data_IF_969642848583
#
_entry.id   IF_969642848583
#
_cell.length_a   1.000
_cell.length_b   1.000
_cell.length_c   1.000
_cell.angle_alpha   90.00
_cell.angle_beta   90.00
_cell.angle_gamma   90.00
#
_symmetry.space_group_name_H-M   'P 1'
#
loop_
_entity.id
_entity.type
_entity.pdbx_description
1 polymer ?
#
# COMPACT_ATOMS: atom_id res chain seq x y z
N UNK A 1 -52.53 1.08 12.36
CA UNK A 1 -51.18 1.77 12.60
C UNK A 1 -49.95 0.91 11.81
N UNK A 2 -49.71 0.86 10.87
CA UNK A 2 -48.29 0.65 10.39
C UNK A 2 -47.23 1.08 10.45
N UNK A 3 -46.27 0.40 11.01
CA UNK A 3 -45.41 1.35 10.78
C UNK A 3 -44.08 1.27 9.27
N UNK A 4 -43.55 1.87 8.64
CA UNK A 4 -42.88 1.39 7.36
C UNK A 4 -41.43 1.33 7.87
N UNK A 5 -40.96 0.22 6.94
CA UNK A 5 -39.72 -0.50 7.26
C UNK A 5 -38.73 0.81 6.44
N UNK A 6 -38.15 1.33 7.33
CA UNK A 6 -36.97 2.10 6.17
C UNK A 6 -35.46 0.71 6.00
N UNK A 7 -35.79 0.66 4.26
CA UNK A 7 -34.51 -0.31 4.00
C UNK A 7 -33.77 1.06 3.96
N UNK A 8 -32.78 0.99 5.03
CA UNK A 8 -31.25 1.69 4.83
C UNK A 8 -30.40 1.27 3.67
N UNK A 9 -29.80 1.83 2.41
CA UNK A 9 -29.46 1.79 1.27
C UNK A 9 -27.67 1.98 2.15
N UNK A 10 -27.01 0.89 2.64
CA UNK A 10 -25.45 1.14 2.91
C UNK A 10 -24.72 1.58 2.08
N UNK A 11 -24.36 2.52 2.20
CA UNK A 11 -23.54 3.30 1.37
C UNK A 11 -22.15 2.55 1.49
N UNK A 12 -21.32 1.60 0.90
CA UNK A 12 -20.16 0.75 1.20
C UNK A 12 -19.30 1.69 0.25
N UNK A 13 -18.84 2.28 0.74
CA UNK A 13 -17.13 3.17 0.20
C UNK A 13 -16.41 2.02 0.53
N UNK A 14 -15.73 0.82 0.08
CA UNK A 14 -14.82 -0.03 0.40
C UNK A 14 -13.91 0.07 -0.20
N UNK A 15 -12.94 1.31 0.00
CA UNK A 15 -11.48 1.61 -0.72
C UNK A 15 -11.00 0.45 0.23
N UNK A 16 -10.11 -0.31 -0.18
CA UNK A 16 -8.89 -1.07 0.28
C UNK A 16 -7.86 0.50 0.44
N UNK A 17 -7.52 0.79 1.29
CA UNK A 17 -6.64 1.77 1.76
C UNK A 17 -5.65 1.35 0.87
N UNK A 18 -5.05 1.22 -0.42
CA UNK A 18 -4.12 2.04 -0.99
C UNK A 18 -3.97 3.27 -1.29
N UNK A 19 -3.70 3.75 -0.17
CA UNK A 19 -3.00 5.31 -0.64
C UNK A 19 -2.64 5.65 -1.53
N UNK A 20 -2.03 5.92 -3.29
CA UNK A 20 -1.35 5.94 -3.95
C UNK A 20 -2.10 7.38 -3.94
N UNK A 21 -1.35 8.43 -4.35
CA UNK A 21 -1.75 9.62 -5.19
C UNK A 21 -0.93 9.27 -6.61
N UNK A 22 -1.79 9.32 -7.98
CA UNK A 22 -0.81 9.28 -8.96
C UNK A 22 -1.71 9.85 -10.18
N UNK A 23 -0.66 10.59 -10.43
CA UNK A 23 -1.23 11.53 -11.86
C UNK A 23 0.38 11.70 -12.57
N UNK A 24 -0.24 11.98 -14.14
CA UNK A 24 0.48 11.77 -15.00
C UNK A 24 1.41 12.81 -16.00
N UNK A 25 3.06 11.91 -16.61
CA UNK A 25 3.16 12.26 -17.85
C UNK A 25 4.21 11.96 -18.54
N UNK A 26 4.97 11.19 -19.17
CA UNK A 26 5.82 11.35 -19.75
C UNK A 26 6.32 10.08 -20.70
N UNK A 27 6.91 10.24 -21.92
CA UNK A 27 6.41 9.53 -23.63
C UNK A 27 7.88 8.39 -23.46
N UNK A 28 7.78 7.44 -23.25
CA UNK A 28 8.47 6.51 -24.00
C UNK A 28 8.12 5.80 -25.39
N UNK A 29 8.95 5.76 -26.41
CA UNK A 29 8.58 5.02 -27.47
C UNK A 29 9.24 3.60 -27.38
N UNK A 30 8.10 2.96 -27.54
CA UNK A 30 8.45 1.29 -27.61
C UNK A 30 8.09 0.42 -29.75
N UNK A 31 9.20 -0.35 -29.18
CA UNK A 31 9.06 -1.11 -30.61
C UNK A 31 7.63 -1.95 -30.86
N UNK A 32 7.27 -1.61 -32.53
CA UNK A 32 6.17 -2.10 -32.92
C UNK A 32 6.29 -3.69 -32.27
N UNK A 33 5.17 -3.67 -31.95
CA UNK A 33 4.82 -4.98 -31.36
C UNK A 33 3.53 -5.51 -32.63
N UNK A 34 2.95 -6.79 -33.44
CA UNK A 34 2.30 -7.44 -33.99
C UNK A 34 0.63 -7.47 -33.23
N UNK A 35 0.43 -6.51 -34.07
CA UNK A 35 -1.35 -6.78 -33.64
C UNK A 35 -2.12 -8.06 -33.90
N UNK A 36 -2.26 -8.87 -32.51
CA UNK A 36 -4.04 -9.97 -32.54
C UNK A 36 -4.87 -9.12 -32.10
N UNK A 37 -5.40 -8.78 -33.11
CA UNK A 37 -7.26 -8.14 -32.56
C UNK A 37 -7.65 -9.41 -31.54
N UNK A 38 -8.09 -8.98 -30.00
CA UNK A 38 -8.64 -9.38 -29.24
C UNK A 38 -10.24 -8.45 -29.66
N UNK A 39 -11.25 -9.51 -29.72
CA UNK A 39 -12.54 -8.91 -29.83
C UNK A 39 -12.67 -7.50 -28.45
N UNK A 40 -13.04 -6.23 -28.97
CA UNK A 40 -13.56 -5.08 -28.38
C UNK A 40 -14.92 -5.40 -27.79
N UNK A 41 -15.27 -5.84 -26.28
CA UNK A 41 -16.30 -5.47 -26.04
C UNK A 41 -16.87 -4.19 -26.02
N UNK A 42 -18.23 -3.83 -26.81
CA UNK A 42 -18.61 -2.65 -26.93
C UNK A 42 -19.97 -3.07 -25.61
N UNK A 43 -19.71 -1.43 -24.93
CA UNK A 43 -21.22 -1.01 -24.02
C UNK A 43 -21.99 -0.61 -24.49
N UNK A 44 -23.07 -1.14 -24.09
CA UNK A 44 -24.64 -0.85 -24.81
C UNK A 44 -25.07 0.71 -24.48
N UNK A 45 -24.66 1.80 -24.82
CA UNK A 45 -24.58 2.87 -24.88
C UNK A 45 -26.28 3.77 -24.83
N UNK A 46 -27.08 2.71 -25.32
CA UNK A 46 -28.89 3.11 -25.48
C UNK A 46 -29.30 3.62 -24.16
N UNK A 47 -28.48 2.88 -22.47
CA UNK A 47 -28.78 3.19 -21.66
C UNK A 47 -28.28 4.40 -20.71
N UNK A 48 -28.29 5.45 -19.67
CA UNK A 48 -27.96 6.31 -19.38
C UNK A 48 -26.28 5.73 -18.22
N UNK A 49 -26.42 4.43 -17.82
CA UNK A 49 -25.23 3.82 -17.07
C UNK A 49 -24.96 2.99 -18.10
N UNK A 50 -25.04 2.70 -19.44
CA UNK A 50 -23.97 2.23 -20.13
C UNK A 50 -23.19 3.47 -20.74
N UNK A 51 -23.81 4.72 -21.20
CA UNK A 51 -23.03 6.11 -21.87
C UNK A 51 -22.51 6.29 -20.28
N UNK A 52 -22.31 6.28 -19.31
CA UNK A 52 -21.47 6.39 -18.25
C UNK A 52 -20.10 5.54 -18.52
N UNK A 53 -20.53 4.34 -18.19
CA UNK A 53 -19.68 3.40 -17.95
C UNK A 53 -18.22 3.22 -19.34
N UNK A 54 -19.47 3.83 -20.57
CA UNK A 54 -18.59 3.67 -21.82
C UNK A 54 -17.64 4.94 -21.39
N UNK A 55 -18.28 6.10 -20.77
CA UNK A 55 -17.76 7.25 -20.74
C UNK A 55 -16.34 6.87 -19.76
N UNK A 56 -16.16 5.89 -18.40
CA UNK A 56 -15.47 5.90 -18.10
C UNK A 56 -14.52 4.93 -18.81
N UNK A 57 -14.64 4.27 -19.45
CA UNK A 57 -13.30 3.53 -20.25
C UNK A 57 -12.72 4.32 -21.24
N UNK A 58 -13.18 5.32 -21.76
CA UNK A 58 -12.87 6.22 -22.71
C UNK A 58 -11.75 7.00 -21.40
N UNK A 59 -12.16 7.37 -20.58
CA UNK A 59 -11.43 8.35 -19.08
C UNK A 59 -9.89 7.37 -18.66
N UNK A 60 -10.15 6.13 -18.51
CA UNK A 60 -9.46 4.92 -18.18
C UNK A 60 -8.27 4.60 -19.52
N UNK A 61 -9.05 4.63 -20.84
CA UNK A 61 -8.00 4.27 -21.83
C UNK A 61 -7.36 5.73 -22.84
N UNK A 62 -7.88 6.23 -22.33
CA UNK A 62 -7.85 7.66 -23.07
C UNK A 62 -5.98 8.32 -22.93
N UNK A 63 -5.25 8.96 -23.67
CA UNK A 63 -4.01 9.40 -23.69
C UNK A 63 -3.79 10.24 -22.83
N UNK A 64 -4.53 11.32 -22.64
CA UNK A 64 -4.58 12.11 -21.48
C UNK A 64 -5.65 12.66 -20.53
N UNK A 65 -4.67 12.81 -19.02
CA UNK A 65 -5.74 12.49 -18.09
C UNK A 65 -7.17 13.46 -18.37
N UNK A 66 -7.89 12.58 -17.72
CA UNK A 66 -9.59 13.35 -17.87
C UNK A 66 -9.61 14.91 -17.13
N UNK A 67 -10.34 15.32 -18.23
CA UNK A 67 -10.34 16.87 -17.68
C UNK A 67 -11.46 17.06 -16.50
N UNK A 68 -10.90 17.74 -15.48
CA UNK A 68 -11.70 17.75 -13.93
C UNK A 68 -13.43 18.17 -14.09
N UNK A 69 -13.42 18.99 -15.23
CA UNK A 69 -14.46 19.63 -15.22
C UNK A 69 -15.63 18.41 -15.51
N UNK A 70 -14.97 17.84 -16.50
CA UNK A 70 -15.90 16.78 -17.55
C UNK A 70 -16.23 15.40 -16.24
N UNK A 71 -15.73 15.12 -15.67
CA UNK A 71 -15.32 14.00 -14.59
C UNK A 71 -16.26 14.68 -13.49
N UNK A 72 -16.45 16.45 -12.86
CA UNK A 72 -17.54 16.68 -12.50
C UNK A 72 -19.03 16.83 -12.55
N UNK A 73 -18.86 16.93 -13.94
CA UNK A 73 -20.15 17.57 -14.26
C UNK A 73 -21.25 16.12 -14.46
N UNK A 74 -20.69 14.94 -14.71
CA UNK A 74 -21.34 13.65 -14.32
C UNK A 74 -21.59 12.92 -13.13
N UNK A 75 -20.76 13.83 -11.87
CA UNK A 75 -20.69 13.17 -10.65
C UNK A 75 -22.35 13.90 -10.12
N UNK A 76 -22.42 13.03 -8.90
CA UNK A 76 -23.60 13.55 -8.25
C UNK A 76 -23.43 13.62 -7.03
N UNK A 77 -24.07 14.38 -5.77
CA UNK A 77 -23.37 15.02 -4.71
C UNK A 77 -22.96 13.99 -3.37
N UNK A 78 -23.63 12.39 -3.63
CA UNK A 78 -23.21 11.55 -2.63
C UNK A 78 -21.49 11.27 -3.03
N UNK A 79 -21.56 10.74 -4.28
CA UNK A 79 -19.83 10.47 -4.77
C UNK A 79 -18.92 11.96 -4.79
N UNK A 80 -19.41 13.02 -4.98
CA UNK A 80 -18.72 14.23 -4.49
C UNK A 80 -18.05 14.24 -3.73
N UNK A 81 -19.18 13.93 -2.63
CA UNK A 81 -18.65 13.81 -0.97
C UNK A 81 -17.61 12.82 -0.78
N UNK A 82 -17.96 11.55 -0.90
CA UNK A 82 -16.78 10.51 -0.99
C UNK A 82 -15.93 10.33 -1.58
N UNK A 83 -15.58 11.38 -2.39
CA UNK A 83 -14.23 11.11 -3.36
C UNK A 83 -13.59 12.54 -2.87
N UNK A 84 -14.24 14.04 -2.24
CA UNK A 84 -13.21 14.83 -1.97
C UNK A 84 -12.02 14.82 -0.94
N UNK A 85 -11.86 14.14 -0.05
CA UNK A 85 -10.73 13.33 0.12
C UNK A 85 -9.45 13.07 -0.71
N UNK A 86 -10.41 12.23 -1.66
CA UNK A 86 -8.68 11.86 -2.61
C UNK A 86 -8.61 13.09 -3.67
N UNK A 87 -8.89 14.23 -3.60
CA UNK A 87 -9.01 15.16 -4.83
C UNK A 87 -10.07 15.13 -5.87
N UNK A 88 -10.92 14.02 -5.54
CA UNK A 88 -11.83 13.89 -6.99
C UNK A 88 -12.12 13.03 -7.09
N UNK A 89 -12.86 12.28 -8.10
CA UNK A 89 -12.70 11.10 -9.18
C UNK A 89 -11.79 10.60 -10.03
N UNK A 90 -11.11 12.18 -10.31
CA UNK A 90 -9.76 11.94 -11.39
C UNK A 90 -9.04 11.34 -10.96
N UNK A 91 -8.42 10.95 -9.51
CA UNK A 91 -7.53 10.44 -8.95
C UNK A 91 -7.65 8.66 -9.05
N UNK A 92 -8.87 8.68 -9.15
CA UNK A 92 -9.24 7.01 -9.09
C UNK A 92 -9.01 6.24 -10.06
N UNK A 93 -9.78 7.50 -11.43
CA UNK A 93 -9.72 7.18 -12.63
C UNK A 93 -8.19 7.21 -13.48
N UNK A 94 -7.32 8.21 -12.76
CA UNK A 94 -5.64 7.89 -13.18
C UNK A 94 -5.32 6.85 -12.23
N UNK A 95 -5.29 6.46 -11.38
CA UNK A 95 -4.89 5.04 -10.89
C UNK A 95 -5.18 3.99 -11.61
N UNK A 96 -6.30 3.59 -12.45
CA UNK A 96 -7.26 2.84 -13.41
C UNK A 96 -6.53 3.06 -14.63
N UNK A 97 -5.70 4.32 -15.13
CA UNK A 97 -5.12 4.48 -16.44
C UNK A 97 -3.63 3.65 -16.23
N UNK A 98 -3.02 4.08 -15.31
CA UNK A 98 -1.75 3.70 -15.29
C UNK A 98 -2.01 2.13 -15.97
N UNK A 99 -2.94 1.48 -15.41
CA UNK A 99 -2.99 -0.33 -15.68
C UNK A 99 -3.47 -0.66 -17.35
N UNK A 100 -3.45 0.41 -18.08
CA UNK A 100 -3.71 0.66 -19.63
C UNK A 100 -2.69 -0.72 -20.12
N UNK A 101 -3.10 -1.23 -21.26
CA UNK A 101 -4.44 -1.17 -22.14
C UNK A 101 -5.95 -1.74 -20.97
N UNK A 102 -6.98 -1.19 -20.69
CA UNK A 102 -7.96 -1.01 -19.76
C UNK A 102 -9.18 -2.23 -20.59
N UNK A 103 -9.25 -3.17 -21.02
CA UNK A 103 -9.75 -4.01 -22.07
C UNK A 103 -11.25 -4.66 -21.47
N UNK A 104 -12.17 -4.03 -21.79
CA UNK A 104 -14.01 -4.35 -21.51
C UNK A 104 -13.74 -5.75 -21.94
N UNK A 105 -14.31 -6.62 -20.82
CA UNK A 105 -14.46 -8.07 -21.02
C UNK A 105 -16.49 -8.14 -21.08
N UNK A 106 -17.08 -7.34 -20.45
CA UNK A 106 -18.28 -7.29 -20.33
C UNK A 106 -19.37 -6.26 -19.52
N UNK A 107 -20.39 -5.92 -19.51
CA UNK A 107 -21.30 -5.01 -19.06
C UNK A 107 -22.74 -5.39 -18.81
N UNK A 108 -23.04 -5.70 -17.67
CA UNK A 108 -24.48 -6.03 -16.94
C UNK A 108 -24.79 -4.43 -16.67
N UNK A 109 -25.84 -4.12 -16.77
CA UNK A 109 -26.84 -3.00 -16.43
C UNK A 109 -28.16 -3.44 -15.60
N UNK A 110 -28.85 -3.03 -14.18
CA UNK A 110 -29.55 -2.90 -13.78
C UNK A 110 -30.25 -1.65 -13.79
N UNK A 111 -31.71 -1.27 -13.24
CA UNK A 111 -32.05 -0.08 -13.95
C UNK A 111 -31.36 1.30 -13.01
N UNK A 112 -30.37 0.80 -11.72
CA UNK A 112 -29.78 1.86 -10.90
C UNK A 112 -28.36 1.84 -10.91
N UNK A 113 -27.82 0.63 -11.63
CA UNK A 113 -26.15 0.13 -10.88
C UNK A 113 -25.74 -0.93 -12.66
N UNK A 114 -24.89 -0.32 -12.50
CA UNK A 114 -23.88 -1.20 -13.70
C UNK A 114 -22.83 -2.05 -12.87
N UNK A 115 -22.76 -3.17 -14.07
CA UNK A 115 -21.17 -4.02 -13.54
C UNK A 115 -20.31 -4.01 -14.92
N UNK A 116 -19.02 -3.13 -15.07
CA UNK A 116 -18.13 -3.51 -16.13
C UNK A 116 -17.04 -4.17 -15.72
N UNK A 117 -16.81 -5.28 -16.36
CA UNK A 117 -15.66 -6.45 -16.46
C UNK A 117 -14.88 -5.97 -17.02
N UNK A 118 -13.67 -5.88 -16.74
CA UNK A 118 -12.69 -5.45 -17.76
C UNK A 118 -10.98 -6.21 -17.10
N UNK A 119 -10.44 -6.20 -18.13
CA UNK A 119 -9.00 -6.86 -17.96
C UNK A 119 -8.23 -5.73 -17.85
N UNK A 120 -7.03 -5.21 -16.87
CA UNK A 120 -6.28 -4.69 -16.66
C UNK A 120 -4.60 -5.27 -16.17
N UNK A 121 -4.05 -5.02 -16.72
CA UNK A 121 -2.42 -5.75 -16.61
C UNK A 121 -2.70 -7.24 -16.40
N UNK A 122 -3.70 -8.04 -17.26
CA UNK A 122 -3.69 -9.51 -17.11
C UNK A 122 -4.82 -9.82 -16.11
N UNK A 123 -5.10 -9.02 -15.47
CA UNK A 123 -5.49 -9.19 -14.21
C UNK A 123 -7.21 -8.78 -14.66
N UNK A 124 -8.21 -9.85 -13.99
CA UNK A 124 -9.69 -9.64 -14.01
C UNK A 124 -10.26 -8.45 -13.63
N UNK A 125 -10.70 -7.83 -14.14
CA UNK A 125 -11.46 -6.39 -12.50
C UNK A 125 -12.58 -5.99 -13.14
N UNK A 126 -13.44 -5.48 -11.71
CA UNK A 126 -14.92 -5.03 -11.97
C UNK A 126 -15.09 -3.76 -11.67
N UNK A 127 -15.60 -3.18 -12.60
CA UNK A 127 -16.25 -1.14 -11.61
C UNK A 127 -17.46 -1.84 -11.75
N UNK A 128 -17.88 -1.17 -10.24
CA UNK A 128 -19.21 -1.46 -9.72
C UNK A 128 -19.43 0.45 -10.18
N UNK A 129 -20.85 0.51 -10.81
CA UNK A 129 -21.20 2.22 -10.70
C UNK A 129 -23.18 2.14 -9.92
N UNK A 130 -23.12 3.17 -9.31
CA UNK A 130 -24.36 3.67 -9.33
C UNK A 130 -24.89 4.74 -9.50
N UNK A 131 -26.20 5.27 -10.41
CA UNK A 131 -26.67 6.56 -10.55
C UNK A 131 -28.23 6.93 -9.32
N UNK A 132 -28.11 8.13 -9.55
CA UNK A 132 -28.91 8.90 -8.64
C UNK A 132 -29.83 9.38 -9.52
N UNK A 133 -31.37 9.54 -9.04
CA UNK A 133 -32.34 10.06 -9.61
C UNK A 133 -31.87 11.06 -11.28
N UNK A 134 -31.27 11.95 -11.01
CA UNK A 134 -30.34 13.00 -11.83
C UNK A 134 -29.87 12.49 -13.08
N UNK A 135 -29.54 10.60 -12.81
CA UNK A 135 -28.87 10.22 -13.81
C UNK A 135 -27.28 10.65 -13.99
N UNK A 136 -27.22 10.81 -12.65
CA UNK A 136 -25.68 11.04 -12.52
C UNK A 136 -24.87 9.51 -11.27
N UNK A 137 -23.53 10.44 -11.75
CA UNK A 137 -23.28 9.18 -10.99
C UNK A 137 -22.87 8.82 -9.70
N UNK A 138 -23.22 8.25 -8.29
CA UNK A 138 -23.17 8.25 -7.17
C UNK A 138 -22.38 7.28 -6.72
N UNK A 139 -21.93 6.26 -6.99
CA UNK A 139 -21.14 5.07 -6.60
C UNK A 139 -20.34 4.87 -7.78
N UNK A 140 -19.35 4.65 -7.01
CA UNK A 140 -18.00 4.05 -8.10
C UNK A 140 -16.97 2.96 -7.50
N UNK A 141 -16.67 1.88 -7.85
CA UNK A 141 -16.00 1.22 -6.99
C UNK A 141 -14.96 0.30 -8.19
N UNK A 142 -13.80 0.19 -8.03
CA UNK A 142 -12.97 -0.60 -9.10
C UNK A 142 -12.32 -1.41 -8.16
N UNK A 143 -12.07 -2.82 -8.51
CA UNK A 143 -11.54 -3.49 -7.44
C UNK A 143 -11.26 -4.64 -8.46
N UNK A 144 -10.11 -5.57 -8.70
CA UNK A 144 -9.41 -6.90 -9.06
C UNK A 144 -11.08 -8.03 -8.66
N UNK A 145 -11.05 -9.22 -9.19
CA UNK A 145 -11.73 -10.41 -9.17
C UNK A 145 -10.77 -11.01 -8.21
N UNK A 146 -11.17 -11.91 -7.28
CA UNK A 146 -10.95 -12.85 -6.36
C UNK A 146 -10.22 -13.67 -6.72
N UNK A 147 -8.90 -14.29 -7.24
CA UNK A 147 -8.10 -15.20 -8.08
C UNK A 147 -9.00 -16.87 -7.32
N UNK A 148 -9.27 -17.56 -7.91
CA UNK A 148 -9.34 -19.27 -8.02
C UNK A 148 -8.09 -19.98 -7.45
N UNK A 149 -7.60 -19.88 -6.11
CA UNK A 149 -6.36 -20.28 -5.85
C UNK A 149 -6.19 -22.10 -5.35
N UNK A 150 -5.90 -22.60 -6.26
CA UNK A 150 -6.04 -24.36 -5.30
C UNK A 150 -4.95 -24.86 -4.88
N UNK A 151 -3.53 -24.12 -5.30
CA UNK A 151 -2.15 -24.85 -5.40
C UNK A 151 -1.06 -23.69 -5.48
N UNK A 152 -0.09 -23.95 -4.87
CA UNK A 152 0.93 -22.69 -4.77
C UNK A 152 1.17 -22.29 -6.45
N UNK A 153 1.03 -23.38 -7.78
CA UNK A 153 1.54 -22.89 -8.72
C UNK A 153 0.72 -21.67 -9.06
N UNK A 154 -0.62 -21.92 -8.92
CA UNK A 154 -1.77 -21.17 -9.22
C UNK A 154 -1.38 -19.54 -8.63
N UNK A 155 -1.37 -19.34 -7.60
CA UNK A 155 -0.56 -18.59 -6.01
C UNK A 155 0.53 -18.00 -7.33
N UNK A 156 1.93 -18.52 -7.69
CA UNK A 156 2.99 -18.11 -8.51
C UNK A 156 2.13 -17.52 -9.62
N UNK A 157 1.16 -18.05 -10.66
CA UNK A 157 0.58 -17.46 -11.66
C UNK A 157 -0.39 -16.26 -11.38
N UNK A 158 -0.62 -15.95 -9.95
CA UNK A 158 -1.12 -15.22 -9.84
C UNK A 158 -0.50 -13.42 -9.58
N UNK A 159 0.50 -13.91 -8.46
CA UNK A 159 1.82 -13.26 -8.01
C UNK A 159 2.00 -12.17 -9.25
N UNK A 160 3.14 -13.34 -10.51
CA UNK A 160 3.73 -12.99 -11.74
C UNK A 160 2.99 -11.75 -12.56
N UNK A 161 1.25 -11.75 -11.89
CA UNK A 161 1.01 -10.77 -12.88
C UNK A 161 0.29 -9.22 -11.90
N UNK A 162 1.26 -9.06 -11.12
CA UNK A 162 1.33 -8.24 -9.82
C UNK A 162 2.53 -7.32 -10.33
N UNK A 163 3.62 -7.63 -10.76
CA UNK A 163 5.30 -7.08 -10.53
C UNK A 163 5.65 -8.62 -11.59
N UNK A 164 7.07 -7.73 -12.57
CA UNK A 164 7.87 -9.06 -13.03
C UNK A 164 8.62 -9.36 -12.05
N UNK A 165 8.95 -8.56 -10.94
CA UNK A 165 10.25 -8.69 -10.26
C UNK A 165 9.46 -8.72 -8.80
N UNK A 166 9.16 -10.39 -7.94
CA UNK A 166 8.84 -10.00 -7.15
C UNK A 166 9.33 -11.12 -6.15
N UNK A 167 8.97 -11.28 -4.66
CA UNK A 167 9.35 -12.23 -3.77
C UNK A 167 7.98 -12.49 -3.32
N UNK A 168 7.98 -13.84 -2.56
CA UNK A 168 6.46 -14.37 -1.95
C UNK A 168 7.13 -15.55 -0.85
N UNK A 169 7.47 -15.58 0.02
CA UNK A 169 7.28 -16.21 1.19
C UNK A 169 6.10 -17.16 1.98
N UNK A 170 5.44 -18.19 2.48
CA UNK A 170 4.55 -18.50 3.49
C UNK A 170 5.16 -18.98 4.30
N UNK A 171 5.39 -19.48 5.85
CA UNK A 171 5.97 -19.47 6.52
C UNK A 171 5.28 -20.02 8.17
N UNK A 172 5.51 -21.27 8.42
CA UNK A 172 5.13 -21.55 10.25
C UNK A 172 6.28 -20.59 11.00
N UNK A 173 5.57 -20.32 11.76
CA UNK A 173 6.72 -19.48 13.15
C UNK A 173 6.26 -20.47 14.29
N UNK A 174 8.11 -20.98 14.17
CA UNK A 174 8.19 -21.68 15.55
C UNK A 174 8.61 -20.96 16.71
N UNK A 175 8.24 -20.46 17.81
CA UNK A 175 9.12 -20.24 18.50
C UNK A 175 9.91 -18.91 18.44
N UNK A 176 9.58 -18.06 17.26
CA UNK A 176 9.85 -16.90 16.89
C UNK A 176 11.03 -17.23 15.54
N UNK A 177 11.46 -18.56 15.20
CA UNK A 177 12.23 -19.13 14.01
C UNK A 177 11.05 -19.26 12.80
N UNK A 178 11.12 -18.75 11.75
CA UNK A 178 10.32 -18.96 10.54
C UNK A 178 10.53 -20.20 9.86
N UNK A 179 9.99 -21.24 9.62
CA UNK A 179 10.05 -22.69 8.82
C UNK A 179 9.05 -22.05 7.43
N UNK A 180 10.21 -22.09 5.96
CA UNK A 180 9.31 -21.78 4.77
C UNK A 180 8.50 -23.06 4.70
N UNK A 181 7.32 -22.89 4.32
CA UNK A 181 6.47 -23.90 3.78
C UNK A 181 6.23 -23.80 2.71
N UNK A 182 6.28 -22.51 1.90
CA UNK A 182 6.48 -22.46 0.36
C UNK A 182 7.24 -21.24 0.05
N UNK A 183 7.64 -20.76 -0.86
CA UNK A 183 8.55 -20.05 -1.14
C UNK A 183 8.87 -19.16 -2.46
N UNK A 184 8.95 -18.60 -3.10
CA UNK A 184 9.50 -17.82 -4.47
C UNK A 184 10.24 -16.33 -4.62
N UNK A 185 11.08 -16.86 -5.05
CA UNK A 185 12.32 -15.78 -5.67
C UNK A 185 12.74 -15.29 -3.56
N UNK A 186 12.54 -16.03 -2.67
CA UNK A 186 13.14 -15.60 -1.59
C UNK A 186 13.94 -15.07 -0.89
N UNK A 187 14.88 -15.46 -2.27
CA UNK A 187 16.63 -14.35 -1.66
C UNK A 187 16.53 -12.99 -1.99
N UNK A 188 15.31 -12.41 -3.10
CA UNK A 188 15.35 -11.51 -3.75
C UNK A 188 15.76 -10.26 -2.51
N UNK A 189 16.43 -9.26 -2.31
CA UNK A 189 16.65 -8.08 -1.71
C UNK A 189 15.77 -7.38 -2.33
N UNK A 190 14.84 -6.99 -2.25
CA UNK A 190 13.09 -5.97 -2.50
C UNK A 190 13.31 -4.62 -1.59
N UNK A 191 12.60 -3.70 -2.07
CA UNK A 191 11.71 -2.85 -1.46
C UNK A 191 11.07 -3.23 -0.60
N UNK A 192 10.75 -2.01 0.75
CA UNK A 192 9.72 -2.83 1.83
C UNK A 192 8.60 -1.71 1.63
N UNK A 193 8.91 -0.58 1.09
CA UNK A 193 8.46 0.54 1.56
C UNK A 193 8.12 0.41 3.17
N UNK A 194 6.75 1.16 3.78
CA UNK A 194 6.35 1.09 4.80
C UNK A 194 6.61 -0.17 5.79
N UNK A 195 7.27 -1.19 5.48
CA UNK A 195 7.18 -2.76 6.09
C UNK A 195 8.54 -2.29 6.95
N UNK A 196 9.39 -1.29 6.59
CA UNK A 196 10.58 -1.09 7.69
C UNK A 196 9.92 -0.46 8.68
N UNK A 197 8.98 -0.19 8.74
CA UNK A 197 8.29 0.19 10.48
C UNK A 197 8.31 -0.72 11.69
N UNK A 198 8.32 -1.67 10.96
CA UNK A 198 8.35 -3.17 11.86
C UNK A 198 9.57 -3.20 12.95
N UNK A 199 10.38 -2.62 12.49
CA UNK A 199 12.27 -2.56 12.98
C UNK A 199 11.99 -1.50 13.64
N UNK A 200 11.12 -0.18 13.64
CA UNK A 200 10.71 0.86 14.36
C UNK A 200 9.93 0.49 15.56
N UNK A 201 9.04 -0.66 15.45
CA UNK A 201 8.39 -1.00 16.18
C UNK A 201 9.25 -2.08 17.58
N UNK A 202 10.21 -2.34 16.89
CA UNK A 202 11.10 -3.65 17.75
C UNK A 202 11.67 -2.92 18.46
N UNK A 203 12.68 -1.46 17.97
CA UNK A 203 13.37 -0.70 18.93
C UNK A 203 12.58 0.02 20.02
N UNK A 204 11.05 0.41 19.59
CA UNK A 204 10.47 0.87 20.44
C UNK A 204 10.02 -0.10 21.75
N UNK A 205 9.86 -1.20 21.26
CA UNK A 205 9.28 -2.20 22.45
C UNK A 205 10.66 -2.68 22.72
N UNK A 206 11.70 -2.56 22.60
CA UNK A 206 12.57 -2.93 23.58
C UNK A 206 13.36 -2.10 24.18
N UNK A 207 12.59 -0.69 24.43
CA UNK A 207 13.55 0.84 24.88
C UNK A 207 12.02 0.37 26.12
N UNK A 208 11.01 0.67 25.31
CA UNK A 208 9.62 0.01 26.44
C UNK A 208 10.54 -1.13 27.69
N UNK A 209 10.80 -2.06 27.46
CA UNK A 209 11.08 -3.09 28.02
C UNK A 209 11.92 -2.75 29.24
N UNK A 210 13.30 -1.85 28.97
CA UNK A 210 14.16 -1.30 29.28
C UNK A 210 13.79 -0.16 30.15
N UNK A 211 12.26 0.23 30.36
CA UNK A 211 12.03 1.82 30.88
C UNK A 211 13.07 2.90 30.26
N UNK A 212 13.18 2.82 29.29
CA UNK A 212 13.58 4.38 28.85
C UNK A 212 13.12 4.68 27.95
N UNK A 213 12.26 4.29 27.03
CA UNK A 213 10.57 4.98 27.09
C UNK A 213 9.55 4.61 27.92
N UNK A 214 8.18 5.39 27.59
CA UNK A 214 7.21 4.90 28.07
C UNK A 214 6.02 5.12 27.08
N UNK A 215 4.90 4.18 27.31
CA UNK A 215 3.83 4.64 26.52
C UNK A 215 3.06 5.97 26.82
N UNK A 216 2.97 6.43 27.47
CA UNK A 216 2.52 7.23 27.98
C UNK A 216 3.32 8.97 28.08
N UNK A 217 4.55 8.69 26.94
CA UNK A 217 5.52 9.77 26.90
C UNK A 217 5.06 10.69 26.08
N UNK A 218 4.77 11.42 25.56
CA UNK A 218 4.72 12.71 24.75
C UNK A 218 5.27 13.53 23.94
N UNK A 219 5.28 12.79 22.81
CA UNK A 219 5.69 13.50 21.35
C UNK A 219 5.39 14.95 21.38
N UNK A 220 5.80 15.37 20.70
CA UNK A 220 5.85 17.45 19.85
C UNK A 220 5.89 17.30 18.70
N UNK A 221 4.64 16.84 17.94
CA UNK A 221 4.66 17.87 16.31
C UNK A 221 5.29 18.64 16.15
N UNK A 222 6.33 19.02 15.23
CA UNK A 222 6.74 19.83 14.88
C UNK A 222 6.45 20.08 13.05
N UNK A 223 7.09 21.19 12.39
CA UNK A 223 7.59 21.24 11.07
C UNK A 223 8.57 20.44 10.67
N UNK A 224 9.58 19.93 11.35
CA UNK A 224 11.00 19.31 10.83
C UNK A 224 10.20 18.32 10.64
N UNK A 225 9.35 17.71 12.08
CA UNK A 225 8.84 16.00 12.63
C UNK A 225 7.67 15.81 11.49
N UNK A 226 7.23 16.61 10.41
CA UNK A 226 6.11 16.32 9.72
C UNK A 226 6.68 15.94 8.21
N UNK A 227 6.15 14.49 7.85
CA UNK A 227 6.00 13.85 6.99
C UNK A 227 5.07 13.88 5.36
N UNK A 228 5.26 13.42 4.09
CA UNK A 228 4.11 13.34 3.50
C UNK A 228 3.16 12.75 3.98
N UNK A 229 1.88 12.33 3.38
CA UNK A 229 1.04 10.89 3.86
C UNK A 229 2.20 9.72 3.32
N UNK A 230 1.57 8.56 3.40
CA UNK A 230 -0.05 8.12 4.35
C UNK A 230 0.15 8.46 5.92
N UNK A 231 -0.70 8.75 6.44
CA UNK A 231 -1.09 9.09 7.88
C UNK A 231 -1.77 10.51 7.93
N UNK A 232 -1.86 10.71 9.65
CA UNK A 232 -2.97 11.84 9.49
C UNK A 232 -2.52 12.91 10.72
N UNK A 233 -1.25 12.45 11.44
CA UNK A 233 -0.82 13.35 12.28
C UNK A 233 0.23 14.80 11.68
N UNK A 234 0.48 14.30 10.27
CA UNK A 234 1.23 15.75 9.40
C UNK A 234 -0.21 16.73 9.00
N UNK A 235 -1.17 16.78 9.31
CA UNK A 235 -2.60 17.69 9.22
C UNK A 235 -2.62 18.50 11.00
N UNK A 236 -1.66 17.71 11.83
CA UNK A 236 -1.87 18.44 13.39
C UNK A 236 -0.99 19.77 13.41
N UNK A 237 -1.50 20.47 14.19
CA UNK A 237 -0.83 22.25 14.34
C UNK A 237 0.55 21.74 14.89
N UNK A 238 1.61 22.59 14.64
CA UNK A 238 3.04 22.84 15.38
C UNK A 238 2.78 22.38 16.85
N UNK A 239 3.33 22.12 17.70
CA UNK A 239 3.24 21.92 19.38
C UNK A 239 2.34 21.15 19.97
N UNK A 240 1.49 20.11 19.05
CA UNK A 240 0.36 19.09 19.19
C UNK A 240 1.17 18.05 19.96
N UNK A 241 0.80 17.56 21.25
CA UNK A 241 1.10 16.45 21.67
C UNK A 241 0.52 15.17 21.60
N UNK A 242 1.68 14.26 21.47
CA UNK A 242 0.73 12.83 20.83
C UNK A 242 1.60 11.92 21.40
N UNK A 243 0.91 10.91 22.08
CA UNK A 243 1.68 9.95 23.15
C UNK A 243 2.54 9.10 22.57
N UNK A 244 3.50 8.09 22.89
CA UNK A 244 4.30 7.00 22.15
C UNK A 244 3.21 6.00 21.38
N UNK A 245 2.19 5.92 22.48
CA UNK A 245 1.39 4.31 22.15
C UNK A 245 0.18 5.25 20.86
N UNK A 246 0.08 6.27 20.92
CA UNK A 246 -0.72 6.92 19.46
C UNK A 246 0.14 6.97 18.46
N UNK A 247 1.41 7.13 18.54
CA UNK A 247 1.91 7.49 17.34
C UNK A 247 2.11 5.97 16.66
N UNK A 248 2.43 5.08 17.59
CA UNK A 248 2.74 3.28 17.43
C UNK A 248 1.70 2.96 16.77
N UNK A 249 0.59 3.24 17.32
CA UNK A 249 -1.14 2.78 16.81
C UNK A 249 -0.96 2.99 15.41
N UNK A 250 -0.79 4.58 15.27
CA UNK A 250 -0.99 5.51 13.98
C UNK A 250 0.28 4.74 12.84
N UNK A 251 1.90 4.68 13.29
CA UNK A 251 2.76 4.04 12.39
C UNK A 251 2.35 2.72 11.58
N UNK A 252 1.53 1.94 12.37
CA UNK A 252 1.37 0.33 12.29
C UNK A 252 0.15 0.42 11.73
N UNK A 253 -1.17 1.44 11.98
CA UNK A 253 -2.18 0.83 11.39
C UNK A 253 -2.50 1.86 10.10
N UNK A 254 -2.25 2.77 10.07
CA UNK A 254 -2.71 3.94 8.81
C UNK A 254 -0.82 4.05 8.09
N UNK A 255 -0.02 3.48 8.90
CA UNK A 255 1.10 3.54 7.97
C UNK A 255 2.03 5.11 8.32
N UNK A 256 1.46 5.53 9.54
CA UNK A 256 1.41 7.15 9.55
C UNK A 256 3.08 7.54 9.88
N UNK A 257 3.47 8.36 8.74
CA UNK A 257 4.90 8.55 8.27
C UNK A 257 5.51 9.77 9.78
N UNK A 258 4.73 10.70 9.78
CA UNK A 258 5.02 11.75 10.88
C UNK A 258 4.66 10.86 12.03
N UNK A 259 4.21 9.86 12.55
CA UNK A 259 4.21 9.39 13.62
C UNK A 259 6.03 8.33 13.51
N UNK A 260 5.72 7.89 12.40
CA UNK A 260 6.89 6.82 12.56
C UNK A 260 8.07 7.80 12.72
N UNK A 261 8.50 9.41 12.29
CA UNK A 261 9.53 9.93 12.40
C UNK A 261 9.57 10.38 13.68
N UNK A 262 8.61 10.71 13.98
CA UNK A 262 8.94 11.28 15.43
C UNK A 262 8.82 10.08 16.71
N UNK A 263 8.79 8.79 16.22
CA UNK A 263 9.32 7.46 16.96
C UNK A 263 10.67 7.26 16.83
N UNK A 264 11.26 7.73 15.56
CA UNK A 264 12.79 7.25 15.20
C UNK A 264 13.26 9.05 15.15
N UNK A 265 12.79 9.76 15.47
CA UNK A 265 13.77 11.34 16.51
C UNK A 265 13.74 10.71 17.56
N UNK A 266 12.84 10.12 18.71
CA UNK A 266 12.62 10.09 19.87
C UNK A 266 13.87 8.89 20.63
N UNK A 267 13.76 7.37 18.93
CA UNK A 267 14.77 6.36 19.71
C UNK A 267 16.22 6.68 19.22
N UNK A 268 16.12 7.47 18.35
CA UNK A 268 17.32 7.78 17.52
C UNK A 268 17.59 6.81 16.35
N UNK A 269 18.73 7.00 15.41
CA UNK A 269 18.77 6.50 13.94
C UNK A 269 19.67 5.13 14.54
N UNK A 270 20.86 5.44 15.21
CA UNK A 270 21.68 4.01 15.85
C UNK A 270 20.43 2.91 16.60
N UNK A 271 19.89 3.30 17.14
CA UNK A 271 18.90 2.02 17.74
C UNK A 271 18.18 1.61 16.69
N UNK A 272 17.40 2.38 15.75
CA UNK A 272 16.89 1.68 15.12
C UNK A 272 17.36 0.42 14.05
N UNK A 273 18.65 1.74 13.65
CA UNK A 273 19.44 0.59 12.81
C UNK A 273 20.13 -0.62 13.23
N UNK A 274 20.63 -0.62 14.72
CA UNK A 274 20.78 -1.76 15.82
C UNK A 274 19.89 -2.65 15.53
N UNK A 275 18.47 -2.73 15.41
CA UNK A 275 17.28 -3.35 15.32
C UNK A 275 17.27 -4.44 14.29
N UNK A 276 18.03 -3.82 12.95
CA UNK A 276 17.61 -4.76 12.07
C UNK A 276 18.19 -5.74 12.02
N UNK A 277 19.87 -6.20 12.69
CA UNK A 277 20.15 -7.22 13.18
C UNK A 277 19.65 -8.34 14.38
N UNK A 278 18.93 -7.35 15.22
CA UNK A 278 18.81 -7.84 16.27
C UNK A 278 17.22 -8.56 15.77
N UNK A 279 16.89 -8.22 14.70
CA UNK A 279 15.72 -8.72 14.58
C UNK A 279 15.70 -9.62 13.15
N UNK A 280 16.76 -10.02 13.04
CA UNK A 280 17.56 -11.38 11.99
C UNK A 280 17.57 -10.67 10.69
N UNK A 281 17.74 -9.11 10.45
CA UNK A 281 17.75 -9.02 8.84
C UNK A 281 19.08 -9.42 8.54
N UNK A 282 19.46 -10.09 7.34
CA UNK A 282 20.78 -11.03 6.84
C UNK A 282 21.69 -9.82 6.92
N UNK A 283 21.72 -8.60 6.15
CA UNK A 283 22.41 -7.83 5.64
C UNK A 283 21.85 -6.27 5.71
N UNK A 284 22.00 -5.76 7.44
CA UNK A 284 21.81 -4.48 7.62
C UNK A 284 22.66 -3.30 6.82
N UNK A 285 23.38 -3.64 6.39
CA UNK A 285 24.09 -2.33 5.80
C UNK A 285 23.47 -2.07 4.39
N UNK A 286 22.41 -2.64 3.90
CA UNK A 286 21.74 -1.94 3.11
C UNK A 286 21.45 -1.34 3.29
N UNK A 287 20.50 -1.11 4.46
CA UNK A 287 19.61 -0.31 5.01
C UNK A 287 20.51 0.90 6.08
N UNK A 288 21.81 0.93 6.26
CA UNK A 288 22.53 1.70 6.70
C UNK A 288 23.46 3.05 6.11
N UNK A 289 22.94 4.22 6.17
CA UNK A 289 22.34 5.26 7.49
C UNK A 289 20.69 4.39 7.13
N UNK A 290 19.99 4.86 7.87
CA UNK A 290 18.57 4.16 7.44
C UNK A 290 17.73 5.63 7.81
N UNK A 291 17.40 6.03 6.49
CA UNK A 291 16.05 6.87 6.18
C UNK A 291 15.09 6.79 7.48
N UNK A 292 14.62 8.28 7.48
CA UNK A 292 13.50 8.42 8.14
C UNK A 292 12.12 8.75 6.99
N UNK A 293 11.25 8.77 6.85
CA UNK A 293 10.16 9.00 5.79
C UNK A 293 10.52 10.45 5.27
N UNK A 294 10.35 11.47 6.13
CA UNK A 294 10.78 12.72 5.39
C UNK A 294 11.81 12.47 4.75
N UNK A 295 13.07 12.39 4.89
CA UNK A 295 14.60 11.82 4.49
C UNK A 295 14.27 11.35 3.51
N UNK A 296 13.33 9.99 3.13
CA UNK A 296 12.78 9.57 1.86
C UNK A 296 12.55 10.56 0.95
N UNK A 297 11.42 11.17 0.98
CA UNK A 297 10.59 12.29 0.23
C UNK A 297 11.70 13.40 -0.38
N UNK A 298 12.52 13.79 0.82
CA UNK A 298 13.51 14.86 0.43
C UNK A 298 14.23 14.92 -0.52
N UNK A 299 14.79 13.33 -0.38
CA UNK A 299 16.30 12.66 -1.24
C UNK A 299 15.84 12.33 -2.59
N UNK A 300 14.51 11.55 -2.61
CA UNK A 300 13.63 11.03 -3.78
C UNK A 300 12.98 11.37 -4.81
N UNK A 301 12.51 12.82 -4.03
CA UNK A 301 11.38 13.64 -4.42
C UNK A 301 11.38 14.99 -4.45
N UNK A 302 12.57 15.59 -3.75
CA UNK A 302 12.71 17.44 -3.13
C UNK A 302 12.54 18.50 -4.35
N UNK A 303 12.71 19.65 -4.37
CA UNK A 303 13.30 20.82 -4.79
C UNK A 303 14.52 21.25 -4.08
N UNK A 304 15.60 20.92 -4.58
CA UNK A 304 16.38 19.72 -5.74
C UNK A 304 16.55 18.75 -5.21
N UNK A 305 16.23 17.48 -6.30
CA UNK A 305 16.20 16.14 -5.64
C UNK A 305 17.97 16.05 -5.81
N UNK A 306 17.75 15.30 -4.56
CA UNK A 306 18.86 14.51 -4.34
C UNK A 306 19.26 13.19 -4.21
N UNK A 307 18.51 12.71 -5.39
CA UNK A 307 18.54 11.26 -5.43
C UNK A 307 19.76 10.88 -6.82
N UNK A 308 20.16 11.52 -7.50
CA UNK A 308 21.75 11.39 -8.30
C UNK A 308 22.49 11.06 -7.20
N UNK A 309 22.93 12.52 -6.17
CA UNK A 309 23.91 12.26 -5.06
C UNK A 309 23.85 11.26 -3.99
N UNK A 310 22.68 10.78 -3.51
CA UNK A 310 22.06 9.30 -3.11
C UNK A 310 22.76 8.29 -3.70
N UNK A 311 22.40 8.46 -4.64
CA UNK A 311 22.67 6.91 -5.66
C UNK A 311 24.26 6.99 -5.99
N UNK A 312 25.11 7.97 -6.04
CA UNK A 312 26.60 7.91 -6.33
C UNK A 312 27.41 7.32 -4.73
N UNK A 313 26.58 7.76 -3.95
CA UNK A 313 27.56 8.26 -2.19
C UNK A 313 27.79 6.68 -1.66
N UNK A 314 29.07 6.81 -1.11
CA UNK A 314 29.43 5.99 0.25
C UNK A 314 28.76 6.29 1.27
N UNK A 315 28.62 5.19 2.24
CA UNK A 315 27.73 5.43 3.89
C UNK A 315 28.21 6.52 4.48
N UNK A 316 29.00 7.06 4.26
CA UNK A 316 29.47 8.33 5.06
C UNK A 316 29.09 9.63 4.37
N UNK A 317 29.49 9.75 3.18
CA UNK A 317 28.50 10.86 2.19
C UNK A 317 27.29 10.79 2.42
N UNK A 318 26.33 9.50 2.37
CA UNK A 318 25.01 9.60 3.28
C UNK A 318 24.44 10.01 4.15
N UNK A 319 25.29 9.96 5.39
CA UNK A 319 24.88 10.81 6.32
C UNK A 319 25.12 11.84 6.24
N UNK A 320 25.64 12.81 5.70
CA UNK A 320 25.67 14.27 5.51
C UNK A 320 24.27 14.40 4.12
N UNK A 321 24.07 13.43 3.10
CA UNK A 321 22.73 13.97 2.48
C UNK A 321 21.84 13.81 3.26
N UNK A 322 22.25 13.19 4.65
CA UNK A 322 20.73 12.99 5.54
C UNK A 322 20.61 13.93 6.37
N UNK A 323 21.63 14.70 7.00
CA UNK A 323 21.51 16.10 7.53
C UNK A 323 21.04 16.84 6.75
N UNK A 324 21.60 17.14 5.05
CA UNK A 324 20.76 18.23 4.29
C UNK A 324 19.70 17.81 3.80
N UNK A 325 19.19 16.65 3.87
CA UNK A 325 17.86 16.37 3.79
C UNK A 325 16.83 17.10 5.25
N UNK A 326 17.57 16.91 6.32
CA UNK A 326 16.80 17.66 7.71
C UNK A 326 16.61 19.19 7.43
N UNK A 327 17.78 20.02 6.56
CA UNK A 327 17.74 21.40 6.77
C UNK A 327 16.98 21.88 5.81
N UNK A 328 16.14 20.70 4.64
CA UNK A 328 15.32 21.52 3.78
C UNK A 328 14.20 21.26 3.96
N UNK A 329 13.16 22.22 3.74
CA UNK A 329 11.58 22.33 3.91
C UNK A 329 10.79 21.29 2.94
N UNK A 330 9.91 20.26 3.49
CA UNK A 330 9.22 19.26 3.03
C UNK A 330 8.10 19.64 1.63
N UNK A 331 9.31 19.39 0.38
CA UNK A 331 8.86 19.81 -0.86
C UNK A 331 8.46 19.17 -1.62
N UNK A 332 7.05 18.24 -2.39
CA UNK A 332 7.59 17.04 -2.80
C UNK A 332 7.29 17.49 -4.84
N UNK A 333 7.64 17.02 -5.48
CA UNK A 333 7.98 16.44 -6.86
C UNK A 333 6.76 16.12 -7.23
N UNK A 334 5.60 15.90 -7.04
CA UNK A 334 4.38 14.89 -7.33
C UNK A 334 4.38 14.32 -8.74
N UNK A 335 5.09 15.34 -9.44
CA UNK A 335 5.02 14.70 -10.82
C UNK A 335 5.81 13.41 -11.00
N UNK A 336 7.65 14.08 -10.29
CA UNK A 336 8.58 13.06 -10.18
C UNK A 336 8.30 11.23 -9.55
N UNK A 337 7.67 12.17 -8.30
CA UNK A 337 7.16 10.90 -6.87
C UNK A 337 6.78 9.85 -7.85
N UNK A 338 5.51 10.26 -8.94
CA UNK A 338 4.68 9.21 -9.59
C UNK A 338 5.25 7.94 -10.38
N UNK A 339 5.87 9.04 -11.14
CA UNK A 339 6.66 8.16 -12.81
C UNK A 339 7.70 7.96 -12.56
N UNK A 340 8.31 8.39 -11.15
CA UNK A 340 9.67 7.85 -11.23
C UNK A 340 10.16 6.92 -10.01
N UNK A 341 9.83 6.18 -10.16
CA UNK A 341 10.09 5.11 -8.83
C UNK A 341 11.55 5.29 -8.48
N UNK A 342 11.58 5.11 -6.90
CA UNK A 342 13.36 5.85 -6.61
C UNK A 342 14.18 4.23 -5.86
N UNK A 343 13.64 3.37 -5.85
CA UNK A 343 13.87 2.14 -5.23
C UNK A 343 15.64 1.78 -6.23
N UNK A 344 15.57 2.42 -7.54
CA UNK A 344 16.47 1.58 -8.77
C UNK A 344 17.78 2.47 -8.14
N UNK A 345 17.54 3.52 -7.43
CA UNK A 345 18.69 4.68 -6.34
C UNK A 345 19.03 4.03 -5.50
N UNK A 346 18.71 3.45 -4.88
CA UNK A 346 18.61 3.07 -3.43
C UNK A 346 18.36 3.66 -2.45
N UNK A 347 17.02 4.64 -2.73
CA UNK A 347 16.38 5.18 -2.09
C UNK A 347 14.92 4.26 -1.49
N UNK A 348 14.86 3.62 -0.92
CA UNK A 348 14.06 2.92 -0.35
C UNK A 348 15.01 1.98 1.34
N UNK A 349 13.66 1.38 1.54
CA UNK A 349 14.19 0.64 2.56
C UNK A 349 14.13 -1.43 2.00
N UNK A 350 15.20 -1.91 1.98
CA UNK A 350 15.53 -3.38 1.63
C UNK A 350 15.63 -4.29 2.32
N UNK A 351 15.18 -5.55 2.63
CA UNK A 351 15.27 -6.67 2.71
C UNK A 351 14.37 -7.86 1.59
N UNK A 352 15.00 -8.99 2.10
CA UNK A 352 14.34 -9.91 1.47
C UNK A 352 13.94 -11.25 2.30
N UNK A 353 12.47 -11.98 2.04
CA UNK A 353 11.22 -12.49 2.46
C UNK A 353 11.45 -12.78 3.93
N UNK A 354 13.13 -13.51 3.79
CA UNK A 354 13.07 -14.64 5.27
C UNK A 354 13.33 -13.14 6.35
N UNK A 355 14.02 -11.88 6.08
CA UNK A 355 14.15 -10.79 6.91
C UNK A 355 12.97 -10.17 7.71
N UNK A 356 11.65 -9.86 6.43
CA UNK A 356 10.38 -9.59 7.05
C UNK A 356 10.05 -10.05 8.15
N UNK A 357 9.65 -11.88 7.58
CA UNK A 357 9.40 -13.08 8.76
C UNK A 357 10.05 -12.93 9.57
N UNK A 358 11.59 -12.84 10.08
CA UNK A 358 12.25 -13.22 10.77
C UNK A 358 11.65 -11.37 11.88
N UNK A 359 11.29 -10.34 11.21
CA UNK A 359 11.02 -9.50 12.34
C UNK A 359 9.58 -9.43 12.41
N UNK A 360 8.52 -10.05 11.59
CA UNK A 360 7.43 -9.84 12.10
C UNK A 360 7.48 -11.18 13.31
N UNK A 361 8.32 -12.11 13.25
CA UNK A 361 8.41 -13.61 14.19
C UNK A 361 8.86 -12.60 15.66
N UNK A 362 9.98 -11.67 15.80
CA UNK A 362 10.29 -11.29 16.59
C UNK A 362 9.36 -10.73 17.40
N UNK A 363 8.52 -9.45 16.51
CA UNK A 363 7.26 -8.83 17.43
C UNK A 363 6.25 -9.87 17.78
N UNK A 364 5.84 -10.76 17.26
CA UNK A 364 4.88 -11.77 16.95
C UNK A 364 5.28 -12.36 18.33
N UNK A 365 6.76 -12.87 19.13
CA UNK A 365 7.21 -13.58 20.35
C UNK A 365 8.37 -12.89 20.96
N UNK A 366 8.07 -13.15 22.07
CA UNK A 366 8.73 -12.52 23.33
C UNK A 366 7.73 -11.89 24.51
N UNK A 367 8.71 -11.17 25.31
CA UNK A 367 7.78 -10.57 26.12
C UNK A 367 6.88 -9.26 26.02
N UNK A 368 7.03 -8.42 25.25
CA UNK A 368 6.37 -7.38 24.49
C UNK A 368 5.13 -8.22 22.65
N UNK A 369 5.18 -9.09 22.88
CA UNK A 369 4.04 -9.85 22.02
C UNK A 369 2.71 -9.31 22.22
N UNK A 370 2.18 -9.58 23.55
CA UNK A 370 0.78 -8.86 23.41
C UNK A 370 1.09 -7.98 22.82
N UNK A 371 1.39 -6.66 23.29
CA UNK A 371 1.01 -4.89 22.87
C UNK A 371 1.45 -5.18 21.94
N UNK A 372 2.75 -5.82 20.93
CA UNK A 372 3.27 -5.88 19.44
C UNK A 372 1.65 -6.52 18.81
N UNK A 373 1.19 -7.47 18.84
CA UNK A 373 -0.14 -8.00 18.28
C UNK A 373 -1.24 -6.80 18.70
N UNK A 374 -1.42 -6.63 19.43
CA UNK A 374 -2.37 -5.51 19.55
C UNK A 374 -2.71 -4.43 18.59
N UNK A 375 -0.92 -4.00 18.61
CA UNK A 375 -0.68 -2.72 17.34
C UNK A 375 -1.39 -3.67 15.89
N UNK A 376 -0.21 -4.34 15.59
CA UNK A 376 -0.39 -5.05 14.62
C UNK A 376 -2.01 -5.28 13.68
N UNK A 377 -2.66 -5.91 14.73
CA UNK A 377 -4.24 -6.50 15.06
C UNK A 377 -4.78 -5.09 14.20
N UNK A 378 -4.83 -4.19 14.53
CA UNK A 378 -5.51 -2.64 14.39
C UNK A 378 -6.50 -2.54 13.18
N UNK A 379 -5.37 -3.12 12.12
CA UNK A 379 -6.07 -2.87 10.89
C UNK A 379 -4.84 -4.50 9.72
N UNK A 380 -5.85 -5.64 10.44
CA UNK A 380 -5.25 -6.97 9.77
C UNK A 380 -4.71 -7.01 8.58
N UNK A 381 -5.24 -6.13 7.37
CA UNK A 381 -4.61 -6.29 6.09
C UNK A 381 -5.97 -7.01 5.12
N UNK A 382 -6.23 -7.97 5.68
CA UNK A 382 -6.93 -9.48 4.60
C UNK A 382 -8.12 -9.73 5.54
N UNK A 383 -9.08 -10.50 4.72
CA UNK A 383 -10.16 -10.52 5.52
C UNK A 383 -10.06 -12.30 5.53
N UNK A 384 -9.71 -12.75 6.78
CA UNK A 384 -9.84 -14.10 7.11
C UNK A 384 -11.10 -14.67 8.02
N UNK A 385 -11.68 -15.97 7.85
CA UNK A 385 -12.52 -16.18 8.44
C UNK A 385 -12.23 -16.27 10.33
N UNK A 386 -12.63 -15.67 10.81
CA UNK A 386 -12.50 -15.83 12.65
C UNK A 386 -12.09 -16.99 13.06
N UNK A 387 -13.40 -17.95 12.64
CA UNK A 387 -13.38 -19.26 13.16
C UNK A 387 -12.05 -20.23 12.67
N UNK A 388 -11.80 -19.95 11.53
CA UNK A 388 -10.14 -20.40 11.19
C UNK A 388 -8.95 -19.98 11.62
N UNK A 389 -9.27 -18.38 12.13
CA UNK A 389 -8.01 -17.46 12.24
C UNK A 389 -8.12 -16.99 12.95
N UNK A 390 -8.72 -16.95 15.03
CA UNK A 390 -9.34 -16.55 15.50
C UNK A 390 -7.78 -14.66 15.55
N UNK A 391 -7.12 -14.61 14.81
CA UNK A 391 -6.11 -13.34 14.86
C UNK A 391 -5.53 -13.63 13.63
N UNK A 392 -5.34 -11.64 13.26
CA UNK A 392 -4.54 -11.36 12.05
C UNK A 392 -3.86 -9.99 12.59
N UNK A 393 -3.00 -9.69 12.07
CA UNK A 393 -1.70 -8.51 12.02
C UNK A 393 -1.25 -8.34 10.59
N UNK A 394 -1.15 -7.13 10.76
CA UNK A 394 -0.07 -7.00 8.89
C UNK A 394 0.61 -5.67 9.57
N UNK A 395 1.15 -5.64 8.33
CA UNK A 395 2.01 -4.45 8.16
C UNK A 395 2.15 -4.35 6.48
N UNK A 396 1.70 -3.22 5.82
CA UNK A 396 2.00 -3.20 4.33
C UNK A 396 2.73 -1.84 3.93
N UNK A 397 3.47 -1.94 3.10
CA UNK A 397 4.37 -0.46 2.51
C UNK A 397 4.09 -0.73 0.90
N UNK A 398 4.30 0.86 0.51
CA UNK A 398 4.01 1.05 -0.89
C UNK A 398 4.94 2.25 -1.32
N UNK A 399 5.59 2.26 -2.09
CA UNK A 399 5.88 3.64 -3.18
C UNK A 399 5.62 3.25 -4.57
N UNK A 400 5.71 4.33 -5.43
CA UNK A 400 5.85 4.71 -6.87
C UNK A 400 6.60 3.46 -6.84
N UNK A 401 5.94 2.32 -7.74
CA UNK A 401 6.46 0.86 -8.15
C UNK A 401 7.20 -0.01 -7.21
N UNK A 402 7.22 -0.11 -5.87
CA UNK A 402 7.59 -0.75 -4.97
C UNK A 402 5.73 -0.75 -4.35
N UNK A 403 5.82 -2.46 -4.36
CA UNK A 403 4.83 -3.25 -2.69
C UNK A 403 5.76 -4.10 -2.21
N UNK A 404 5.09 -3.92 -0.85
CA UNK A 404 5.29 -4.80 0.08
C UNK A 404 3.98 -5.07 1.16
N UNK A 405 3.85 -6.15 1.32
CA UNK A 405 2.98 -6.52 3.04
C UNK A 405 3.96 -8.01 3.40
N UNK A 406 3.57 -7.46 5.31
CA UNK A 406 3.61 -9.14 5.89
C UNK A 406 2.55 -9.25 6.73
N UNK A 407 1.80 -10.31 6.49
CA UNK A 407 0.83 -10.78 7.48
C UNK A 407 1.13 -11.63 8.18
N UNK A 408 0.51 -11.33 9.75
CA UNK A 408 0.77 -12.29 10.29
C UNK A 408 -0.98 -13.35 10.82
N UNK A 409 -0.90 -14.42 11.26
CA UNK A 409 -2.52 -14.87 11.63
C UNK A 409 -2.21 -16.11 12.54
N UNK A 410 -2.79 -16.40 13.21
CA UNK A 410 -2.92 -17.61 14.26
C UNK A 410 -4.28 -18.22 13.60
N UNK A 411 -4.12 -19.40 13.40
CA UNK A 411 -4.83 -20.03 13.15
C UNK A 411 -5.52 -20.98 14.20
N UNK A 412 -6.59 -21.22 14.48
CA UNK A 412 -7.69 -22.16 15.68
C UNK A 412 -7.06 -23.25 16.01
N UNK A 413 -5.83 -23.87 15.61
CA UNK A 413 -5.12 -24.71 16.68
C UNK A 413 -4.02 -23.81 17.28
N UNK A 414 -3.69 -22.38 17.18
CA UNK A 414 -2.93 -21.73 18.06
C UNK A 414 -1.65 -21.93 17.43
N UNK A 415 -1.36 -22.05 16.20
CA UNK A 415 -0.06 -21.90 15.51
C UNK A 415 -0.43 -20.82 14.64
N UNK A 416 0.57 -19.74 14.66
CA UNK A 416 0.63 -18.63 14.11
C UNK A 416 1.61 -19.02 12.54
N UNK A 417 0.89 -17.97 11.67
CA UNK A 417 1.70 -18.14 10.49
C UNK A 417 2.27 -16.56 9.68
N UNK A 418 2.86 -16.93 8.61
CA UNK A 418 3.56 -15.10 8.30
C UNK A 418 3.39 -15.41 6.88
N UNK A 419 2.84 -14.44 6.39
CA UNK A 419 2.97 -14.15 4.85
C UNK A 419 3.60 -13.19 4.40
N UNK A 420 4.53 -12.92 3.63
CA UNK A 420 5.21 -11.89 3.14
C UNK A 420 5.30 -11.91 1.65
N UNK A 421 5.00 -10.60 0.89
CA UNK A 421 4.86 -10.34 -0.49
C UNK A 421 5.90 -9.17 -0.62
N UNK A 422 6.39 -9.03 -1.77
CA UNK A 422 7.13 -8.12 -2.04
C UNK A 422 7.58 -8.05 -3.41
N UNK A 423 7.12 -7.06 -4.28
CA UNK A 423 7.22 -6.30 -5.78
C UNK A 423 7.79 -5.03 -5.98
N UNK A 424 8.71 -5.19 -7.29
CA UNK A 424 9.43 -3.90 -7.55
C UNK A 424 9.09 -4.03 -9.52
N UNK A 425 8.74 -2.66 -9.61
CA UNK A 425 8.30 -2.52 -10.96
C UNK A 425 8.88 -1.05 -11.64
N UNK A 426 9.66 -1.01 -12.85
CA UNK A 426 10.04 -0.31 -13.45
C UNK A 426 9.10 1.30 -13.11
N UNK A 427 7.81 0.93 -13.28
CA UNK A 427 6.87 2.07 -13.07
C UNK A 427 6.03 1.99 -12.34
N UNK A 428 5.05 2.62 -11.93
CA UNK A 428 3.82 2.48 -10.80
C UNK A 428 3.42 1.17 -10.56
N UNK A 429 3.13 0.77 -9.06
CA UNK A 429 2.58 -0.53 -9.35
C UNK A 429 0.81 0.06 -8.98
N UNK A 430 0.11 -0.05 -10.16
CA UNK A 430 -1.79 0.26 -9.75
C UNK A 430 -2.51 -0.16 -8.53
N UNK A 431 -3.82 0.86 -8.68
CA UNK A 431 -4.50 0.46 -7.59
C UNK A 431 -5.38 -1.41 -7.72
N UNK A 432 -5.47 -1.67 -9.60
CA UNK A 432 -5.62 -2.80 -9.31
C UNK A 432 -4.80 -3.93 -9.04
N UNK A 433 -3.62 -3.86 -9.51
CA UNK A 433 -2.39 -5.19 -8.84
C UNK A 433 -2.12 -4.88 -7.83
N UNK A 434 -2.21 -4.16 -6.91
CA UNK A 434 -1.88 -3.65 -5.34
C UNK A 434 -2.92 -4.38 -4.75
N UNK A 435 -4.05 -3.97 -4.81
CA UNK A 435 -5.25 -5.23 -4.33
C UNK A 435 -5.34 -6.37 -4.78
N UNK A 436 -5.00 -6.54 -5.85
CA UNK A 436 -4.68 -8.03 -6.39
C UNK A 436 -3.98 -8.74 -5.66
N UNK A 437 -2.41 -8.67 -5.34
CA UNK A 437 -1.69 -8.62 -4.23
C UNK A 437 -2.54 -9.12 -2.87
N UNK A 438 -3.52 -8.35 -2.10
CA UNK A 438 -3.82 -8.79 -1.20
C UNK A 438 -4.98 -9.84 -1.00
N UNK A 439 -5.62 -9.87 -2.10
CA UNK A 439 -6.29 -10.97 -2.30
C UNK A 439 -5.41 -12.54 -2.61
N UNK A 440 -4.78 -12.36 -3.50
CA UNK A 440 -3.90 -13.57 -3.36
C UNK A 440 -2.91 -14.15 -2.05
N UNK A 441 -2.44 -13.23 -0.85
CA UNK A 441 -2.50 -13.18 0.12
C UNK A 441 -3.85 -13.87 0.96
N UNK A 442 -4.69 -13.29 1.03
CA UNK A 442 -5.83 -13.69 1.85
C UNK A 442 -6.03 -15.31 1.21
N UNK A 443 -5.75 -15.90 0.15
CA UNK A 443 -6.32 -17.39 -0.76
C UNK A 443 -5.17 -18.28 -0.21
N UNK A 444 -4.03 -17.71 -0.04
CA UNK A 444 -2.45 -18.31 0.43
C UNK A 444 -3.03 -19.04 1.89
N UNK A 445 -3.46 -17.81 3.02
CA UNK A 445 -3.75 -18.55 4.24
C UNK A 445 -5.12 -19.52 3.90
N UNK A 446 -5.70 -19.79 2.72
CA UNK A 446 -6.58 -21.09 2.43
C UNK A 446 -5.86 -22.17 2.15
N UNK A 447 -4.99 -22.02 2.03
CA UNK A 447 -3.95 -23.23 1.34
C UNK A 447 -3.06 -23.83 2.80
N UNK A 448 -2.73 -23.02 3.36
CA UNK A 448 -1.67 -23.25 4.89
C UNK A 448 -2.75 -24.31 5.53
N UNK A 449 -4.11 -24.46 5.48
CA UNK A 449 -4.99 -24.87 6.59
C UNK A 449 -4.86 -26.50 6.31
#
# INVERSE_FOLDING_TARGET
>A
MTMPRSTTRLAVVALATALTLSACGGTAETPASTTTTTPTFDVDTSTPLGALNDRILQWINGENTPDPAAVEAVIGPELAEAVAPLGGLVTPLEQLRAGAPNVATGFEAGPDTGVLRFTTAGIPATISTSIGADGKLNGFLARPDTPEISSFDDLDAALSKVAPNYSYSASRLNGGDCEAVYSTNADAVLPLGSVFKLYVLGALTDEIEAGTVRWDEQLTVRDETKSAPSGELQNLPDGTAVSVREAAEKMISLSDNTATDLLMERLGRERVERQLGVMGHHDPSVMTPMMDTRQFFVIGFGDPNMRAEWSDADPDARVELLDRADARPLEIDFENFLDNPASADGVEWFANAQDVCAAMGYLATGPAAEENRRILSITPGVQLDAALWPYSGFKGGNAPGDLAAAFLATDSSGQDWIVTEQFRADGAIDLIPSSYAFLVAQEAFALLK
#
